data_IF_942546419190
#
_entry.id   IF_942546419190
#
_cell.length_a   1.000
_cell.length_b   1.000
_cell.length_c   1.000
_cell.angle_alpha   90.00
_cell.angle_beta   90.00
_cell.angle_gamma   90.00
#
_symmetry.space_group_name_H-M   'P 1'
#
loop_
_entity.id
_entity.type
_entity.pdbx_description
1 polymer ?
#
# COMPACT_ATOMS: atom_id res chain seq x y z
N UNK A 1 12.21 -26.14 48.77
CA UNK A 1 13.13 -25.61 48.88
C UNK A 1 13.91 -24.43 48.62
N UNK A 2 14.44 -23.61 49.43
CA UNK A 2 14.79 -21.80 48.34
C UNK A 2 13.20 -21.45 48.01
N UNK A 3 12.76 -20.88 49.15
CA UNK A 3 12.09 -19.47 49.23
C UNK A 3 11.97 -19.14 50.36
N UNK A 4 13.03 -18.37 50.96
CA UNK A 4 13.47 -17.98 52.50
C UNK A 4 14.67 -17.29 51.90
N UNK A 5 15.46 -15.87 51.76
CA UNK A 5 16.23 -15.07 52.51
C UNK A 5 16.50 -14.03 51.43
N UNK A 6 15.18 -12.92 51.46
CA UNK A 6 15.31 -11.53 51.38
C UNK A 6 14.04 -10.52 52.51
N UNK A 7 13.89 -11.39 53.56
CA UNK A 7 12.96 -10.99 54.05
C UNK A 7 13.27 -10.79 55.65
N UNK A 8 14.37 -9.70 55.50
CA UNK A 8 14.72 -9.31 57.29
C UNK A 8 15.82 -8.65 56.51
N UNK A 9 15.06 -7.28 56.62
CA UNK A 9 16.43 -5.97 56.74
C UNK A 9 15.40 -4.50 56.36
N UNK A 10 14.24 -4.59 57.05
CA UNK A 10 14.01 -3.16 57.08
C UNK A 10 12.73 -2.77 57.67
N UNK A 11 12.75 -3.81 58.66
CA UNK A 11 11.26 -3.29 59.68
C UNK A 11 11.89 -3.07 60.97
N UNK A 12 12.37 -1.81 61.10
CA UNK A 12 13.07 -1.15 61.93
C UNK A 12 13.38 0.76 61.69
N UNK A 13 12.33 1.60 61.55
CA UNK A 13 12.30 2.76 61.63
C UNK A 13 11.41 3.75 60.68
N UNK A 14 10.03 3.48 61.54
CA UNK A 14 8.78 4.41 61.63
C UNK A 14 8.63 4.84 63.19
N UNK A 15 9.08 5.48 63.52
CA UNK A 15 8.68 6.33 64.33
C UNK A 15 9.18 7.88 64.44
N UNK A 16 9.23 8.50 63.50
CA UNK A 16 9.58 9.90 63.56
C UNK A 16 8.98 11.08 63.18
N UNK A 17 8.27 12.27 63.56
CA UNK A 17 7.52 12.76 64.25
C UNK A 17 6.48 13.66 62.84
N UNK A 18 5.79 13.89 63.15
CA UNK A 18 4.78 14.28 62.03
C UNK A 18 5.31 15.67 62.52
N UNK A 19 5.76 16.64 62.91
CA UNK A 19 6.29 18.08 63.18
C UNK A 19 7.48 18.57 62.37
N UNK A 20 8.67 17.24 62.05
CA UNK A 20 10.30 17.23 61.51
C UNK A 20 9.84 17.63 60.32
N UNK A 21 9.39 16.81 59.09
CA UNK A 21 8.99 16.87 57.93
C UNK A 21 8.50 18.12 57.26
N UNK A 22 8.00 18.84 57.91
CA UNK A 22 7.28 19.90 57.61
C UNK A 22 8.63 20.88 56.95
N UNK A 23 9.52 21.29 57.76
CA UNK A 23 11.26 22.11 58.08
C UNK A 23 12.03 21.93 56.76
N UNK A 24 12.01 20.59 56.10
CA UNK A 24 12.88 20.47 54.81
C UNK A 24 12.26 20.44 53.65
N UNK A 25 10.77 20.25 53.65
CA UNK A 25 10.64 21.24 52.65
C UNK A 25 10.23 22.64 52.37
N UNK A 26 10.50 23.16 53.23
CA UNK A 26 10.49 24.95 53.17
C UNK A 26 12.02 25.36 52.75
N UNK A 27 13.32 24.67 52.47
CA UNK A 27 14.47 25.65 52.60
C UNK A 27 15.47 24.81 51.29
N UNK A 28 14.93 23.84 50.44
CA UNK A 28 15.25 23.70 49.04
C UNK A 28 14.14 24.58 48.03
N UNK A 29 12.86 25.37 48.33
CA UNK A 29 12.82 26.64 47.32
C UNK A 29 13.17 27.27 47.08
N UNK A 30 14.23 27.76 48.31
CA UNK A 30 14.64 29.51 47.73
C UNK A 30 16.52 29.36 47.56
N UNK A 31 16.81 28.64 46.68
CA UNK A 31 18.03 29.01 45.81
C UNK A 31 18.15 28.77 44.51
N UNK A 32 17.13 28.77 43.44
CA UNK A 32 16.67 29.29 42.21
C UNK A 32 16.29 30.69 42.02
N UNK A 33 15.82 31.33 42.47
CA UNK A 33 15.39 32.59 42.09
C UNK A 33 16.14 33.06 40.42
N UNK A 34 15.44 32.93 39.86
CA UNK A 34 15.17 34.18 38.39
C UNK A 34 14.29 34.84 38.92
N UNK A 35 15.15 36.31 38.59
CA UNK A 35 14.32 37.41 39.28
C UNK A 35 12.90 37.42 38.78
N UNK A 36 12.07 38.04 39.26
CA UNK A 36 11.01 38.34 39.25
C UNK A 36 10.94 39.69 39.54
N UNK A 37 11.04 40.81 38.17
CA UNK A 37 11.16 41.95 37.94
C UNK A 37 9.66 42.33 38.39
N UNK A 38 9.61 43.65 39.08
CA UNK A 38 8.84 44.31 39.79
C UNK A 38 7.80 44.55 38.77
N UNK A 39 6.72 43.99 37.76
CA UNK A 39 6.26 44.65 37.39
C UNK A 39 5.22 45.58 37.91
N UNK A 40 4.90 47.21 37.48
CA UNK A 40 3.67 48.24 37.33
C UNK A 40 2.97 47.60 36.46
N UNK A 41 1.31 47.88 36.70
CA UNK A 41 0.37 47.80 36.21
C UNK A 41 0.50 47.96 34.69
N UNK A 42 1.12 47.43 33.60
CA UNK A 42 1.38 47.88 32.19
C UNK A 42 0.41 47.15 31.81
N UNK A 43 -0.68 47.61 31.08
CA UNK A 43 -1.72 48.34 30.02
C UNK A 43 -1.14 47.08 29.51
N UNK A 44 -2.06 45.76 29.30
CA UNK A 44 -1.07 44.89 28.21
C UNK A 44 -1.46 45.55 26.77
N UNK A 45 -0.83 46.30 26.10
CA UNK A 45 -1.02 45.83 24.34
C UNK A 45 -1.17 44.86 23.82
N UNK A 46 -2.11 44.74 23.16
CA UNK A 46 -2.91 43.70 22.42
C UNK A 46 -1.65 43.10 21.42
N UNK A 47 -0.21 43.80 20.86
CA UNK A 47 0.36 43.43 20.27
C UNK A 47 1.76 42.59 20.87
N UNK A 48 1.99 42.81 21.96
CA UNK A 48 2.83 42.25 22.30
C UNK A 48 2.99 40.49 22.69
N UNK A 49 1.50 40.05 22.61
CA UNK A 49 1.33 38.31 22.20
C UNK A 49 2.02 37.97 21.25
N UNK A 50 2.39 38.65 20.30
CA UNK A 50 2.59 37.75 18.83
C UNK A 50 3.92 37.31 18.46
N UNK A 51 3.80 35.76 17.99
CA UNK A 51 5.09 34.95 18.04
C UNK A 51 6.04 35.82 16.84
N UNK A 52 6.78 35.81 17.34
CA UNK A 52 7.82 36.97 16.45
C UNK A 52 8.99 35.75 15.85
N UNK A 53 9.34 34.61 16.35
CA UNK A 53 10.21 33.37 15.71
C UNK A 53 10.33 32.86 14.48
N UNK A 54 11.20 33.22 13.60
CA UNK A 54 11.45 32.80 12.15
C UNK A 54 10.64 31.63 11.94
N UNK A 55 10.41 30.61 12.29
CA UNK A 55 9.35 29.58 11.87
C UNK A 55 7.62 30.06 12.23
N UNK A 56 7.61 31.06 13.62
CA UNK A 56 6.02 31.72 13.66
C UNK A 56 5.66 32.50 12.18
N UNK A 57 6.48 32.84 11.91
CA UNK A 57 6.82 34.48 10.99
C UNK A 57 6.35 33.33 9.81
N UNK A 58 7.09 32.31 8.98
CA UNK A 58 6.82 31.64 8.08
C UNK A 58 5.85 31.01 7.65
N UNK A 59 5.56 30.47 9.25
CA UNK A 59 4.31 29.23 8.83
C UNK A 59 3.01 30.89 9.03
N UNK A 60 3.01 31.77 9.40
CA UNK A 60 1.81 32.94 9.55
C UNK A 60 2.19 33.42 8.26
N UNK A 61 2.93 33.98 7.28
CA UNK A 61 3.36 34.35 6.01
C UNK A 61 2.25 32.85 4.40
N UNK A 62 2.65 32.04 5.03
CA UNK A 62 2.32 30.85 4.53
C UNK A 62 0.58 30.25 4.65
N UNK A 63 0.02 30.63 5.89
CA UNK A 63 -1.60 30.27 5.62
C UNK A 63 -2.08 32.25 5.39
N UNK A 64 -1.55 33.02 5.61
CA UNK A 64 -2.04 34.17 5.14
C UNK A 64 -2.16 34.07 3.80
N UNK A 65 -1.41 33.60 2.73
CA UNK A 65 -1.26 33.38 1.48
C UNK A 65 -2.04 32.55 0.95
N UNK A 66 -2.50 31.29 1.85
CA UNK A 66 -4.03 30.57 1.53
C UNK A 66 -5.38 30.74 1.27
N UNK A 67 -5.01 31.98 2.74
CA UNK A 67 -6.12 32.51 3.30
C UNK A 67 -7.05 33.60 2.15
N UNK A 68 -8.11 33.32 1.68
CA UNK A 68 -8.88 34.14 0.80
C UNK A 68 -10.06 34.91 2.15
N UNK A 69 -9.85 35.62 2.20
CA UNK A 69 -10.47 36.79 3.60
C UNK A 69 -11.75 37.35 2.52
N UNK A 70 -12.32 37.00 1.14
CA UNK A 70 -13.39 37.72 0.92
C UNK A 70 -14.28 36.31 1.03
N UNK A 71 -14.16 35.29 1.81
CA UNK A 71 -14.89 34.26 1.98
C UNK A 71 -15.15 34.23 3.44
N UNK A 72 -16.83 33.53 3.69
CA UNK A 72 -16.96 33.75 4.99
C UNK A 72 -17.03 32.14 5.19
N UNK A 73 -15.50 31.84 6.34
CA UNK A 73 -15.74 31.12 6.95
C UNK A 73 -16.74 29.89 7.52
N UNK A 74 -17.75 30.29 8.12
CA UNK A 74 -19.08 30.00 8.79
C UNK A 74 -19.67 29.01 7.12
N UNK A 75 -19.37 29.63 5.97
CA UNK A 75 -20.55 29.37 4.98
C UNK A 75 -19.63 28.21 3.99
N UNK A 76 -18.29 28.58 3.99
CA UNK A 76 -17.48 27.80 3.00
C UNK A 76 -15.76 27.63 3.57
N UNK A 77 -15.98 27.06 4.88
CA UNK A 77 -14.40 27.03 5.09
C UNK A 77 -13.48 26.44 4.71
N UNK A 78 -13.92 25.22 3.62
CA UNK A 78 -12.26 24.90 2.39
C UNK A 78 -12.33 26.43 1.63
N UNK A 79 -13.14 26.62 1.23
CA UNK A 79 -12.73 27.77 0.25
C UNK A 79 -11.72 28.64 0.77
N UNK A 80 -12.33 29.53 1.79
CA UNK A 80 -12.11 30.35 2.66
C UNK A 80 -10.46 30.09 3.27
N UNK A 81 -10.16 28.90 3.22
CA UNK A 81 -8.63 28.44 3.71
C UNK A 81 -7.46 27.49 2.31
N UNK A 82 -7.81 27.55 1.46
CA UNK A 82 -7.76 26.05 0.24
C UNK A 82 -7.81 27.29 -0.85
N UNK A 83 -8.48 28.36 -1.31
CA UNK A 83 -8.97 28.80 -2.65
C UNK A 83 -7.16 29.40 -3.27
N UNK A 84 -7.08 30.45 -2.26
CA UNK A 84 -5.57 31.17 -3.14
C UNK A 84 -4.57 29.68 -3.22
N UNK A 85 -4.02 28.71 -2.41
CA UNK A 85 -3.17 27.83 -2.46
C UNK A 85 -4.07 27.29 -3.93
N UNK A 86 -5.22 26.52 -4.07
CA UNK A 86 -5.56 25.82 -4.96
C UNK A 86 -5.39 26.68 -6.83
N UNK A 87 -5.33 27.87 -6.90
CA UNK A 87 -5.12 29.00 -7.98
C UNK A 87 -4.15 28.70 -7.89
N UNK A 88 -3.31 29.07 -7.10
CA UNK A 88 -1.59 29.09 -7.06
C UNK A 88 -0.70 28.03 -7.67
N UNK A 89 -1.23 26.54 -7.17
CA UNK A 89 -0.64 25.12 -7.05
C UNK A 89 -1.17 24.51 -8.79
N UNK A 90 -0.49 24.26 -9.24
CA UNK A 90 -0.72 23.28 -10.49
C UNK A 90 -0.32 22.00 -10.25
N UNK A 91 -1.33 20.89 -10.44
CA UNK A 91 -1.05 19.65 -10.45
C UNK A 91 0.15 19.12 -11.74
N UNK A 92 1.30 18.77 -11.18
CA UNK A 92 2.18 18.54 -11.77
C UNK A 92 1.81 17.34 -12.58
N UNK A 93 2.11 17.37 -14.10
CA UNK A 93 1.68 16.44 -15.07
C UNK A 93 1.96 15.11 -15.10
N UNK A 94 2.71 14.44 -14.24
CA UNK A 94 2.57 13.17 -13.86
C UNK A 94 2.11 12.60 -12.48
N UNK A 95 1.27 13.55 -12.14
CA UNK A 95 0.45 13.02 -10.89
C UNK A 95 -0.80 12.99 -11.62
N UNK A 96 -2.05 12.65 -10.64
CA UNK A 96 -3.44 12.50 -10.93
C UNK A 96 -3.73 14.02 -10.03
N UNK A 97 -3.87 13.90 -8.99
CA UNK A 97 -4.04 14.92 -7.80
C UNK A 97 -2.29 15.98 -7.23
N UNK A 98 -2.75 16.83 -6.73
CA UNK A 98 -2.10 17.22 -5.98
C UNK A 98 -2.61 18.23 -4.68
N UNK A 99 -1.73 18.11 -3.53
CA UNK A 99 -2.35 18.62 -2.39
C UNK A 99 -1.47 18.66 -1.05
N UNK A 100 -1.27 19.16 -0.05
CA UNK A 100 -0.27 19.13 0.63
C UNK A 100 0.61 17.45 1.07
N UNK A 101 -0.33 16.44 1.21
CA UNK A 101 0.06 15.12 1.47
C UNK A 101 1.15 14.52 0.10
N UNK A 102 1.11 15.28 -1.11
CA UNK A 102 1.68 15.23 -2.34
C UNK A 102 2.61 15.90 -2.25
N UNK A 103 2.65 17.56 -1.97
CA UNK A 103 3.89 18.58 -1.31
C UNK A 103 5.44 17.66 -0.42
N UNK A 104 4.39 16.78 0.72
CA UNK A 104 5.47 16.06 1.49
C UNK A 104 6.32 14.99 1.10
N UNK A 105 5.62 14.33 0.03
CA UNK A 105 5.73 12.95 -0.58
C UNK A 105 6.97 13.07 -1.55
N UNK A 106 6.49 14.55 -2.37
CA UNK A 106 7.54 15.42 -3.16
C UNK A 106 9.17 15.33 -2.93
N UNK A 107 8.72 16.93 -1.24
CA UNK A 107 9.72 16.67 -0.75
C UNK A 107 10.57 15.59 -0.10
N UNK A 108 10.23 14.69 0.41
CA UNK A 108 10.72 13.46 0.82
C UNK A 108 11.64 12.59 -0.51
N UNK A 109 10.60 12.22 -1.39
CA UNK A 109 11.45 12.27 -2.71
C UNK A 109 12.40 12.85 -3.59
N UNK A 110 12.59 14.03 -3.28
CA UNK A 110 14.27 15.01 -3.70
C UNK A 110 14.98 14.30 -2.43
N UNK A 111 14.62 14.23 -1.09
CA UNK A 111 15.60 14.86 -0.31
C UNK A 111 16.43 12.94 -0.29
N UNK A 112 15.06 12.18 -0.89
CA UNK A 112 16.07 10.67 -1.10
C UNK A 112 16.90 10.52 -2.40
N UNK A 113 16.50 11.64 -3.08
CA UNK A 113 17.10 11.13 -4.47
C UNK A 113 18.34 12.15 -3.86
N UNK A 114 18.92 12.73 -3.39
CA UNK A 114 19.86 13.85 -2.90
C UNK A 114 20.52 12.96 -1.94
N UNK A 115 20.14 11.81 -1.24
CA UNK A 115 21.34 10.88 -0.76
C UNK A 115 21.84 10.00 -1.71
N UNK A 116 20.83 9.52 -2.59
CA UNK A 116 20.73 8.32 -3.41
C UNK A 116 22.43 8.85 -4.45
N UNK A 117 21.85 10.12 -5.26
CA UNK A 117 22.67 10.10 -6.41
C UNK A 117 24.30 10.68 -5.95
N UNK A 118 24.22 10.83 -4.50
CA UNK A 118 25.72 10.91 -3.51
C UNK A 118 26.60 9.59 -3.67
N UNK A 119 25.80 8.41 -3.60
CA UNK A 119 26.36 6.86 -3.36
C UNK A 119 27.19 6.60 -4.52
N UNK A 120 28.33 6.02 -4.49
CA UNK A 120 28.62 5.29 -5.17
C UNK A 120 28.88 4.00 -4.68
N UNK A 121 29.02 3.23 -6.13
CA UNK A 121 29.09 1.79 -6.25
C UNK A 121 30.77 1.35 -6.38
N UNK A 122 31.35 1.08 -5.26
CA UNK A 122 32.57 0.53 -5.41
C UNK A 122 32.80 -1.15 -6.26
N UNK A 123 31.60 -1.83 -6.20
CA UNK A 123 32.25 -3.38 -6.86
C UNK A 123 30.51 -3.45 -7.45
N UNK A 124 30.65 -4.72 -7.87
CA UNK A 124 30.01 -5.31 -8.97
C UNK A 124 29.14 -6.45 -7.92
N UNK A 125 29.41 -6.49 -6.72
CA UNK A 125 28.97 -7.34 -5.87
C UNK A 125 28.49 -6.63 -4.41
N UNK A 126 27.18 -6.71 -3.85
CA UNK A 126 26.91 -5.74 -2.98
C UNK A 126 27.47 -6.36 -1.49
N UNK A 127 28.29 -5.89 -1.08
CA UNK A 127 28.95 -6.77 0.31
C UNK A 127 28.09 -6.00 1.49
N UNK A 128 27.38 -4.39 1.55
CA UNK A 128 25.96 -3.78 2.26
C UNK A 128 24.81 -3.59 1.94
N UNK A 129 24.03 -3.32 2.66
CA UNK A 129 22.52 -2.73 2.43
C UNK A 129 22.98 -1.27 1.54
N UNK A 130 23.92 -0.49 2.01
CA UNK A 130 24.05 0.37 1.08
C UNK A 130 24.76 0.03 0.13
N UNK A 131 25.49 -0.53 -0.46
CA UNK A 131 26.03 -1.14 -1.92
C UNK A 131 24.80 -1.75 -2.56
N UNK A 132 23.55 -2.46 -1.85
CA UNK A 132 22.64 -2.69 -2.94
C UNK A 132 21.29 -1.73 -2.75
N UNK A 133 21.45 -0.37 -1.62
CA UNK A 133 20.59 0.41 -2.09
C UNK A 133 21.19 1.18 -3.65
N UNK A 134 22.71 1.82 -3.16
CA UNK A 134 23.04 2.33 -4.42
C UNK A 134 23.11 1.48 -5.95
N UNK A 135 23.32 0.28 -5.69
CA UNK A 135 23.21 -0.79 -6.91
C UNK A 135 21.89 -1.03 -7.47
N UNK A 136 20.52 -0.98 -7.10
CA UNK A 136 19.79 -0.62 -6.88
C UNK A 136 19.35 0.85 -7.51
N UNK A 137 19.17 1.70 -7.37
CA UNK A 137 19.16 3.15 -6.99
C UNK A 137 20.26 3.18 -9.22
N UNK A 138 21.32 3.10 -8.67
CA UNK A 138 22.09 3.19 -10.25
C UNK A 138 21.98 2.56 -11.27
N UNK A 139 21.13 1.38 -11.26
CA UNK A 139 20.98 0.45 -12.13
C UNK A 139 19.16 0.89 -12.92
N UNK A 140 18.39 1.66 -12.09
CA UNK A 140 17.33 2.10 -12.31
C UNK A 140 17.54 3.44 -13.56
N UNK A 141 19.00 4.02 -12.95
CA UNK A 141 19.00 5.49 -13.07
C UNK A 141 19.48 5.44 -14.69
N UNK A 142 20.43 4.47 -14.80
CA UNK A 142 21.14 4.19 -15.88
C UNK A 142 20.30 4.37 -17.10
N UNK A 143 20.62 5.05 -18.48
CA UNK A 143 19.95 5.15 -19.70
C UNK A 143 19.28 3.79 -20.08
N UNK A 144 18.31 3.81 -20.46
CA UNK A 144 17.63 2.25 -21.49
C UNK A 144 18.51 2.25 -22.77
N UNK A 145 18.48 0.67 -22.60
CA UNK A 145 19.10 0.60 -24.12
C UNK A 145 18.48 0.83 -25.36
N UNK A 146 19.86 1.27 -26.11
CA UNK A 146 19.26 1.87 -27.24
C UNK A 146 18.59 0.85 -28.52
N UNK A 147 18.53 -0.64 -27.37
CA UNK A 147 18.26 -1.61 -28.49
C UNK A 147 17.16 -1.98 -27.57
N UNK A 148 15.57 -1.98 -28.25
CA UNK A 148 14.12 -1.95 -27.28
C UNK A 148 14.04 -3.77 -27.67
N UNK A 149 14.58 -4.76 -29.01
CA UNK A 149 14.38 -5.56 -28.85
C UNK A 149 15.50 -6.53 -27.76
N UNK A 150 17.08 -6.36 -26.94
CA UNK A 150 17.38 -6.76 -25.65
C UNK A 150 16.49 -6.66 -24.78
N UNK A 151 15.22 -4.98 -24.38
CA UNK A 151 14.65 -4.92 -23.12
C UNK A 151 13.73 -6.33 -23.36
N UNK A 152 12.86 -5.99 -24.40
CA UNK A 152 12.16 -7.30 -24.73
C UNK A 152 12.35 -8.65 -24.54
N UNK A 153 13.69 -9.01 -24.75
CA UNK A 153 14.62 -10.43 -24.43
C UNK A 153 14.66 -10.61 -23.24
N UNK A 154 15.27 -9.56 -22.43
CA UNK A 154 15.33 -10.00 -21.01
C UNK A 154 13.57 -10.07 -20.22
N UNK A 155 12.85 -9.13 -20.35
CA UNK A 155 11.69 -9.39 -20.06
C UNK A 155 11.16 -11.06 -19.94
N UNK A 156 11.49 -11.56 -21.77
CA UNK A 156 11.24 -12.58 -21.94
C UNK A 156 11.70 -13.57 -21.13
N UNK A 157 13.02 -13.50 -20.56
CA UNK A 157 13.63 -14.04 -19.99
C UNK A 157 13.03 -14.44 -18.44
N UNK A 158 13.05 -12.90 -18.05
CA UNK A 158 11.93 -12.95 -16.89
C UNK A 158 10.63 -13.80 -16.20
N UNK A 159 9.89 -14.00 -17.84
CA UNK A 159 8.65 -14.46 -17.58
C UNK A 159 9.06 -16.27 -17.65
N UNK A 160 10.13 -16.83 -18.18
CA UNK A 160 10.59 -18.05 -18.40
C UNK A 160 11.07 -18.46 -16.67
N UNK A 161 11.54 -17.45 -16.12
CA UNK A 161 12.15 -17.47 -14.70
C UNK A 161 10.90 -17.68 -13.51
N UNK A 162 9.78 -17.41 -14.01
CA UNK A 162 8.52 -17.35 -13.29
C UNK A 162 7.59 -18.59 -14.23
N UNK A 163 7.95 -19.47 -14.69
CA UNK A 163 7.70 -20.89 -15.56
C UNK A 163 7.06 -20.38 -16.73
N UNK A 164 6.76 -19.22 -17.16
CA UNK A 164 6.10 -19.18 -18.68
C UNK A 164 7.05 -18.76 -19.57
N UNK A 165 7.06 -20.40 -20.09
CA UNK A 165 8.42 -20.62 -21.27
C UNK A 165 8.19 -20.11 -22.42
N UNK A 166 6.93 -19.45 -22.61
CA UNK A 166 6.26 -18.44 -24.31
C UNK A 166 5.37 -17.76 -23.66
N UNK A 167 5.38 -16.43 -24.24
CA UNK A 167 4.46 -16.36 -24.32
C UNK A 167 4.45 -14.82 -25.50
N UNK A 168 3.23 -14.55 -26.07
CA UNK A 168 2.13 -14.72 -25.70
C UNK A 168 1.96 -16.32 -26.41
N UNK A 169 1.51 -17.13 -25.86
CA UNK A 169 1.00 -18.24 -26.74
C UNK A 169 -0.51 -18.22 -27.62
N UNK A 170 -0.54 -19.00 -28.53
CA UNK A 170 -1.33 -19.00 -29.46
C UNK A 170 -2.67 -19.71 -29.11
N UNK A 171 -3.61 -19.49 -29.48
CA UNK A 171 -4.92 -20.64 -29.39
C UNK A 171 -4.63 -21.93 -29.88
N UNK A 172 -4.85 -22.88 -29.20
CA UNK A 172 -4.75 -24.27 -29.60
C UNK A 172 -3.31 -24.71 -29.85
N UNK A 173 -2.17 -24.11 -28.77
CA UNK A 173 -1.08 -24.88 -28.28
C UNK A 173 -1.20 -25.91 -27.72
N UNK A 174 -0.07 -26.57 -27.71
CA UNK A 174 0.05 -27.90 -27.21
C UNK A 174 0.68 -27.93 -25.22
N UNK A 175 1.43 -26.79 -25.30
CA UNK A 175 2.18 -27.09 -24.22
C UNK A 175 1.32 -26.81 -23.06
N UNK A 176 2.04 -27.77 -22.13
CA UNK A 176 1.30 -28.19 -21.12
C UNK A 176 1.54 -27.11 -19.97
N UNK A 177 0.97 -26.61 -19.10
CA UNK A 177 0.67 -25.83 -18.62
C UNK A 177 0.31 -25.75 -17.08
N UNK A 178 1.10 -25.45 -16.24
CA UNK A 178 0.85 -25.78 -14.71
C UNK A 178 0.52 -24.56 -13.87
N UNK A 179 -0.11 -24.56 -14.06
CA UNK A 179 -0.50 -22.28 -13.69
C UNK A 179 -0.14 -22.65 -11.82
N UNK A 180 -0.53 -23.67 -11.34
CA UNK A 180 -0.18 -23.61 -9.54
C UNK A 180 1.56 -22.93 -9.39
N UNK A 181 2.25 -24.10 -10.41
CA UNK A 181 3.43 -23.76 -10.11
C UNK A 181 4.05 -22.21 -10.57
N UNK A 182 3.29 -21.78 -12.06
CA UNK A 182 3.73 -20.06 -12.62
C UNK A 182 3.37 -19.50 -10.97
N UNK A 183 1.98 -19.40 -10.40
CA UNK A 183 1.42 -18.49 -9.48
C UNK A 183 2.56 -18.80 -8.17
N UNK A 184 2.94 -19.98 -7.94
CA UNK A 184 3.99 -20.32 -6.57
C UNK A 184 5.57 -19.71 -7.23
N UNK A 185 5.87 -19.40 -8.08
CA UNK A 185 7.06 -18.75 -8.92
C UNK A 185 6.92 -17.19 -8.66
N UNK A 186 5.77 -16.99 -8.82
CA UNK A 186 5.42 -15.54 -9.08
C UNK A 186 5.73 -14.96 -7.51
N UNK A 187 4.50 -16.03 -6.63
CA UNK A 187 4.83 -15.55 -5.23
C UNK A 187 5.82 -15.50 -4.32
N UNK A 188 6.30 -16.39 -4.44
CA UNK A 188 8.01 -16.70 -4.05
C UNK A 188 8.80 -16.21 -4.30
N UNK A 189 9.20 -16.15 -5.20
CA UNK A 189 10.34 -15.23 -6.56
C UNK A 189 10.06 -13.75 -6.37
N UNK A 190 9.41 -13.26 -6.43
CA UNK A 190 9.07 -12.29 -6.42
C UNK A 190 7.78 -11.42 -5.74
N UNK A 191 7.10 -11.86 -4.59
CA UNK A 191 6.57 -11.22 -3.74
C UNK A 191 4.64 -10.56 -4.47
N UNK A 192 4.91 -11.14 -5.60
CA UNK A 192 3.68 -10.50 -6.08
C UNK A 192 2.55 -11.71 -5.97
N UNK A 193 1.14 -10.88 -6.15
CA UNK A 193 -0.18 -11.73 -6.04
C UNK A 193 -0.99 -11.63 -7.12
N UNK A 194 -1.39 -12.31 -8.25
CA UNK A 194 -2.68 -12.00 -9.25
C UNK A 194 -3.55 -13.29 -8.82
N UNK A 195 -4.73 -12.72 -9.11
CA UNK A 195 -6.24 -13.35 -8.63
C UNK A 195 -6.62 -13.65 -7.11
N UNK A 196 -5.46 -13.78 -6.71
CA UNK A 196 -5.51 -14.14 -5.11
C UNK A 196 -4.12 -13.39 -4.27
N UNK A 197 -4.01 -13.05 -2.97
CA UNK A 197 -2.88 -13.03 -2.54
C UNK A 197 -2.76 -13.95 -1.51
N UNK A 198 -1.70 -14.80 -0.84
CA UNK A 198 -1.46 -15.32 0.09
C UNK A 198 -0.15 -14.54 1.02
N UNK A 199 -1.01 -14.24 2.48
CA UNK A 199 0.04 -13.39 3.00
C UNK A 199 0.11 -14.45 4.41
N UNK A 200 1.48 -13.29 5.40
CA UNK A 200 1.29 -14.03 6.32
C UNK A 200 0.86 -12.63 7.40
N UNK A 201 -0.06 -12.37 7.99
CA UNK A 201 -0.95 -11.73 9.23
C UNK A 201 -1.14 -12.29 10.04
N UNK A 202 -1.21 -11.20 11.05
CA UNK A 202 -2.05 -11.31 12.01
C UNK A 202 -3.28 -12.56 12.77
N UNK A 203 -3.49 -13.54 12.96
CA UNK A 203 -4.72 -13.70 13.08
C UNK A 203 -6.01 -12.83 13.94
N UNK A 204 -6.68 -12.80 12.88
CA UNK A 204 -8.31 -12.20 13.39
C UNK A 204 -8.60 -11.85 14.06
N UNK A 205 -8.44 -13.22 15.23
CA UNK A 205 -9.50 -13.51 16.82
C UNK A 205 -8.01 -13.43 17.86
N UNK A 206 -6.89 -13.64 17.38
CA UNK A 206 -5.93 -13.65 18.40
C UNK A 206 -4.01 -12.98 17.56
N UNK A 207 -4.35 -11.68 17.61
CA UNK A 207 -3.16 -10.91 17.39
C UNK A 207 -1.89 -11.29 17.39
N UNK A 208 -2.27 -11.88 18.61
CA UNK A 208 -0.30 -12.91 18.62
C UNK A 208 -0.28 -14.01 18.29
N UNK A 209 -0.60 -14.37 17.64
CA UNK A 209 -0.66 -15.70 16.36
C UNK A 209 -0.53 -15.60 14.80
N UNK A 210 0.35 -15.77 14.36
CA UNK A 210 0.06 -15.88 12.62
C UNK A 210 -0.98 -16.33 12.15
N UNK A 211 -1.68 -16.32 11.16
CA UNK A 211 -2.16 -17.17 10.53
C UNK A 211 -1.99 -16.25 8.69
N UNK A 212 -1.96 -17.88 8.12
CA UNK A 212 -2.17 -17.66 6.73
C UNK A 212 -3.32 -16.70 5.87
N UNK A 213 -3.15 -15.53 5.47
CA UNK A 213 -4.09 -14.83 5.29
C UNK A 213 -4.30 -14.60 3.63
N UNK A 214 -5.51 -15.24 2.79
CA UNK A 214 -5.95 -15.74 1.63
C UNK A 214 -6.92 -14.46 0.67
N UNK A 215 -7.06 -13.53 0.29
CA UNK A 215 -7.59 -12.35 -0.01
C UNK A 215 -7.98 -12.43 -1.92
N UNK A 216 -8.73 -11.82 -2.28
CA UNK A 216 -9.05 -11.37 -3.77
C UNK A 216 -8.05 -10.29 -4.18
N UNK A 217 -6.95 -10.23 -4.89
CA UNK A 217 -5.95 -9.74 -5.36
C UNK A 217 -6.58 -8.33 -5.92
N UNK A 218 -5.94 -7.05 -5.90
CA UNK A 218 -6.45 -6.26 -6.89
C UNK A 218 -6.23 -6.07 -8.11
N UNK A 219 -7.18 -5.46 -8.80
CA UNK A 219 -7.63 -5.04 -9.78
C UNK A 219 -7.48 -3.88 -10.82
N UNK A 220 -7.47 -3.68 -11.85
CA UNK A 220 -6.83 -2.65 -12.69
C UNK A 220 -7.18 -2.13 -13.89
N UNK A 221 -8.23 -1.39 -13.98
CA UNK A 221 -8.96 -0.09 -13.30
C UNK A 221 -9.60 -0.04 -12.10
N UNK A 222 -10.62 -1.41 -11.69
CA UNK A 222 -10.64 -1.21 -10.33
C UNK A 222 -11.79 -2.80 -11.05
N UNK A 223 -12.11 -3.65 -9.65
CA UNK A 223 -12.96 -4.98 -9.80
C UNK A 223 -14.17 -4.52 -11.02
N UNK A 224 -15.23 -3.48 -10.08
CA UNK A 224 -16.40 -2.97 -10.28
C UNK A 224 -16.43 -2.45 -12.13
N UNK A 225 -15.06 -1.71 -13.01
CA UNK A 225 -15.04 -1.63 -13.92
C UNK A 225 -14.58 -2.77 -14.76
N UNK A 226 -14.40 -3.42 -14.37
CA UNK A 226 -13.92 -4.92 -15.18
C UNK A 226 -15.10 -6.06 -15.56
N UNK A 227 -15.82 -5.94 -14.23
CA UNK A 227 -17.05 -6.60 -13.88
C UNK A 227 -18.25 -6.03 -14.92
N UNK A 228 -17.79 -4.72 -15.38
CA UNK A 228 -19.55 -4.12 -16.03
C UNK A 228 -18.77 -3.48 -17.39
N UNK A 229 -17.82 -4.19 -17.98
CA UNK A 229 -16.89 -3.79 -19.10
C UNK A 229 -17.77 -4.42 -20.46
N UNK A 230 -18.85 -5.56 -20.16
CA UNK A 230 -19.45 -6.10 -21.16
C UNK A 230 -20.51 -5.06 -21.34
N UNK A 231 -21.38 -4.41 -20.19
CA UNK A 231 -22.55 -3.91 -20.50
C UNK A 231 -22.79 -2.01 -20.27
N UNK A 232 -21.36 -1.71 -19.65
CA UNK A 232 -20.90 -0.39 -19.42
C UNK A 232 -19.51 0.23 -20.47
N UNK A 233 -19.66 1.13 -21.10
CA UNK A 233 -18.90 1.75 -21.85
C UNK A 233 -17.81 2.79 -20.96
N UNK A 234 -16.97 1.96 -20.64
CA UNK A 234 -15.56 3.05 -19.51
C UNK A 234 -14.71 3.46 -20.54
N UNK A 235 -13.96 4.43 -20.47
CA UNK A 235 -12.89 5.03 -21.18
C UNK A 235 -11.76 4.03 -20.77
N UNK A 236 -11.54 3.82 -19.19
CA UNK A 236 -10.23 3.43 -18.70
C UNK A 236 -10.23 1.78 -18.91
N UNK A 237 -11.21 1.50 -18.82
CA UNK A 237 -11.57 -0.27 -19.67
C UNK A 237 -11.23 -0.08 -20.99
N UNK A 238 -11.44 0.52 -21.65
CA UNK A 238 -10.95 0.19 -23.28
C UNK A 238 -9.79 1.05 -23.55
N UNK A 239 -8.90 1.70 -22.12
CA UNK A 239 -7.44 1.51 -22.41
C UNK A 239 -6.68 0.62 -22.16
N UNK A 240 -7.39 -0.15 -21.07
CA UNK A 240 -6.73 -1.00 -20.86
C UNK A 240 -6.98 -2.24 -21.48
N UNK A 241 -7.90 -2.61 -21.89
CA UNK A 241 -7.96 -3.42 -23.65
C UNK A 241 -7.16 -3.31 -24.50
N UNK A 242 -6.75 -2.00 -24.81
CA UNK A 242 -5.50 -1.45 -25.56
C UNK A 242 -4.35 -2.22 -25.11
N UNK A 243 -4.27 -1.62 -24.19
CA UNK A 243 -2.94 -1.99 -23.31
C UNK A 243 -2.49 -3.09 -23.65
N UNK A 244 -3.44 -4.24 -22.94
CA UNK A 244 -3.40 -5.50 -23.73
C UNK A 244 -2.91 -6.19 -24.85
N UNK A 245 -3.74 -5.70 -25.78
CA UNK A 245 -3.45 -5.73 -27.21
C UNK A 245 -2.06 -5.34 -27.56
N UNK A 246 -1.71 -3.69 -27.35
CA UNK A 246 -0.74 -3.36 -27.84
C UNK A 246 0.76 -4.57 -26.95
N UNK A 247 0.48 -4.88 -25.89
CA UNK A 247 1.60 -5.37 -25.26
C UNK A 247 1.77 -7.04 -26.16
N UNK A 248 0.44 -7.36 -26.31
CA UNK A 248 0.82 -9.68 -27.15
C UNK A 248 0.92 -8.84 -28.57
N UNK A 249 0.86 -7.73 -29.13
CA UNK A 249 1.49 -7.44 -30.58
C UNK A 249 2.94 -6.92 -30.18
N UNK A 250 3.64 -6.64 -29.16
CA UNK A 250 4.75 -6.00 -28.90
C UNK A 250 5.78 -7.32 -28.71
N UNK A 251 5.47 -8.10 -28.28
CA UNK A 251 5.99 -9.36 -27.58
C UNK A 251 5.47 -10.99 -28.69
N UNK A 252 4.35 -10.39 -29.78
CA UNK A 252 4.06 -11.37 -30.84
C UNK A 252 5.63 -11.61 -32.09
N UNK A 253 5.39 -13.08 -31.95
CA UNK A 253 6.35 -13.32 -33.20
C UNK A 253 6.03 -12.85 -34.73
N UNK A 254 4.50 -13.39 -34.59
CA UNK A 254 3.77 -13.42 -36.02
C UNK A 254 3.06 -12.07 -36.04
N UNK A 255 2.66 -11.24 -36.54
CA UNK A 255 1.91 -10.01 -37.14
C UNK A 255 0.69 -10.22 -37.38
N UNK A 256 0.32 -11.52 -37.10
CA UNK A 256 -1.12 -11.89 -37.49
C UNK A 256 -2.07 -10.74 -36.62
N UNK A 257 -3.44 -10.43 -37.20
CA UNK A 257 -4.33 -9.07 -36.66
C UNK A 257 -5.20 -9.70 -35.82
N UNK A 258 -5.35 -10.61 -36.48
CA UNK A 258 -6.30 -11.52 -35.80
C UNK A 258 -6.51 -12.65 -34.68
N UNK A 259 -5.15 -13.40 -35.29
CA UNK A 259 -4.34 -14.05 -33.63
C UNK A 259 -4.02 -12.95 -32.41
N UNK A 260 -3.36 -11.77 -32.68
CA UNK A 260 -2.94 -11.18 -31.57
C UNK A 260 -4.31 -10.40 -31.07
N UNK A 261 -5.24 -10.06 -31.44
CA UNK A 261 -6.69 -9.57 -31.15
C UNK A 261 -7.19 -10.63 -30.23
N UNK A 262 -7.24 -11.88 -30.81
CA UNK A 262 -7.74 -13.19 -30.17
C UNK A 262 -7.41 -13.34 -28.51
N UNK A 263 -6.19 -13.23 -28.77
CA UNK A 263 -5.33 -13.41 -27.73
C UNK A 263 -5.74 -12.29 -26.67
N UNK A 264 -5.53 -11.19 -26.64
CA UNK A 264 -5.72 -10.02 -26.09
C UNK A 264 -7.19 -10.08 -25.15
N UNK A 265 -8.32 -10.34 -26.35
CA UNK A 265 -9.83 -10.46 -26.01
C UNK A 265 -9.93 -11.65 -24.87
N UNK A 266 -9.18 -12.73 -24.93
CA UNK A 266 -8.83 -13.97 -24.34
C UNK A 266 -8.70 -13.71 -23.17
N UNK A 267 -7.43 -12.98 -23.05
CA UNK A 267 -6.97 -12.54 -21.60
C UNK A 267 -7.88 -11.73 -20.88
N UNK A 268 -8.39 -10.62 -21.77
CA UNK A 268 -9.51 -9.87 -20.83
C UNK A 268 -10.94 -10.42 -20.38
N UNK A 269 -10.94 -11.49 -21.48
CA UNK A 269 -12.16 -11.84 -21.25
C UNK A 269 -12.17 -13.08 -19.90
N UNK A 270 -11.39 -13.20 -19.61
CA UNK A 270 -10.82 -14.69 -18.69
C UNK A 270 -10.75 -12.98 -17.42
N UNK A 271 -10.34 -12.21 -17.05
CA UNK A 271 -10.20 -11.35 -15.90
C UNK A 271 -11.37 -10.90 -15.97
N UNK A 272 -12.48 -10.68 -16.60
CA UNK A 272 -14.20 -10.41 -16.98
C UNK A 272 -14.73 -11.38 -16.23
N UNK A 273 -14.17 -12.60 -16.47
CA UNK A 273 -15.08 -14.05 -15.88
C UNK A 273 -14.26 -14.14 -14.50
N UNK A 274 -13.18 -13.55 -14.19
CA UNK A 274 -12.49 -13.43 -13.11
C UNK A 274 -13.56 -13.02 -11.98
N UNK A 275 -13.54 -11.81 -12.39
CA UNK A 275 -14.39 -10.92 -11.33
C UNK A 275 -15.65 -11.03 -11.34
N UNK A 276 -16.57 -11.97 -12.35
CA UNK A 276 -17.93 -12.53 -11.77
C UNK A 276 -17.66 -13.11 -10.89
N UNK A 277 -16.86 -13.98 -10.54
CA UNK A 277 -16.61 -15.14 -9.48
C UNK A 277 -16.64 -13.98 -8.46
N UNK A 278 -16.25 -13.17 -8.09
CA UNK A 278 -16.26 -12.08 -6.99
C UNK A 278 -17.65 -11.82 -6.84
N UNK A 279 -18.74 -11.29 -7.90
CA UNK A 279 -19.93 -10.32 -7.48
C UNK A 279 -20.85 -11.60 -7.48
N UNK A 280 -20.92 -12.34 -8.57
CA UNK A 280 -22.02 -13.37 -8.89
C UNK A 280 -22.26 -14.31 -7.67
N UNK A 281 -21.45 -14.14 -6.35
CA UNK A 281 -21.35 -15.32 -5.42
C UNK A 281 -22.25 -13.92 -4.03
N UNK A 282 -21.38 -12.95 -4.16
CA UNK A 282 -21.86 -11.91 -2.76
C UNK A 282 -22.91 -11.14 -2.76
N UNK A 283 -23.85 -11.41 -3.90
CA UNK A 283 -25.02 -10.72 -4.16
C UNK A 283 -25.92 -11.92 -4.00
N UNK A 284 -25.77 -12.93 -4.01
CA UNK A 284 -26.24 -14.04 -3.71
C UNK A 284 -27.05 -14.28 -2.67
N UNK A 285 -26.36 -13.06 -1.56
CA UNK A 285 -26.83 -13.04 -0.17
C UNK A 285 -28.40 -11.82 -0.38
N UNK A 286 -29.83 -12.51 -0.36
CA UNK A 286 -30.38 -11.47 -0.12
C UNK A 286 -31.21 -10.50 1.04
N UNK A 287 -30.21 -9.25 0.31
CA UNK A 287 -30.57 -8.48 0.90
C UNK A 287 -32.01 -7.50 1.55
N UNK A 288 -33.16 -8.74 1.81
CA UNK A 288 -34.38 -7.70 1.80
C UNK A 288 -34.52 -7.85 3.30
N UNK A 289 -33.84 -7.91 4.47
CA UNK A 289 -33.96 -8.41 5.54
C UNK A 289 -33.29 -6.86 6.13
N UNK A 290 -32.50 -5.64 5.82
CA UNK A 290 -31.89 -5.10 6.56
C UNK A 290 -31.93 -4.04 5.50
N UNK A 291 -33.28 -2.94 5.77
CA UNK A 291 -33.55 -1.53 5.59
C UNK A 291 -32.33 -0.72 6.04
N UNK A 292 -30.67 -1.03 5.49
CA UNK A 292 -29.69 0.00 6.34
C UNK A 292 -29.58 0.92 4.87
N UNK A 293 -29.77 1.65 4.36
CA UNK A 293 -29.41 2.83 3.95
C UNK A 293 -27.54 2.97 4.54
N UNK A 294 -26.19 1.99 3.76
CA UNK A 294 -25.48 1.95 3.52
C UNK A 294 -24.85 3.28 2.68
N UNK A 295 -24.33 3.95 2.91
CA UNK A 295 -23.91 4.73 1.96
C UNK A 295 -22.02 4.53 2.11
N UNK A 296 -21.86 3.27 0.94
CA UNK A 296 -20.91 2.72 0.73
C UNK A 296 -19.97 3.58 0.26
N UNK A 297 -18.97 4.46 1.17
CA UNK A 297 -17.83 5.15 0.41
C UNK A 297 -17.35 3.87 -0.07
N UNK A 298 -17.29 3.40 -1.14
CA UNK A 298 -16.07 2.82 -1.56
C UNK A 298 -14.64 2.97 -1.67
N UNK A 299 -13.87 3.16 -0.59
CA UNK A 299 -12.50 3.65 -0.79
C UNK A 299 -11.24 3.47 -2.57
N UNK A 300 -12.18 4.29 -3.15
CA UNK A 300 -11.18 3.42 -4.72
C UNK A 300 -10.13 5.20 -4.15
N UNK A 301 -8.72 4.21 -3.89
CA UNK A 301 -7.40 4.87 -3.39
C UNK A 301 -7.57 5.63 -4.56
N UNK A 302 -7.99 6.32 -5.56
CA UNK A 302 -7.48 6.83 -6.75
C UNK A 302 -8.86 8.31 -6.91
N UNK A 303 -8.66 9.71 -6.07
CA UNK A 303 -8.92 11.15 -5.70
C UNK A 303 -10.49 11.34 -5.54
N UNK A 304 -9.92 12.89 -4.52
CA UNK A 304 -10.64 13.61 -4.86
C UNK A 304 -11.16 14.21 -3.21
N UNK A 305 -11.27 14.82 -2.29
CA UNK A 305 -11.98 15.79 -1.73
C UNK A 305 -13.58 15.57 -1.75
N UNK A 306 -14.20 15.23 -1.01
CA UNK A 306 -15.36 15.92 -0.59
C UNK A 306 -15.99 15.76 1.07
N UNK A 307 -15.79 17.01 1.63
CA UNK A 307 -16.69 17.45 2.76
C UNK A 307 -16.96 16.72 3.91
N UNK A 308 -16.32 16.52 4.65
CA UNK A 308 -16.90 15.91 6.20
C UNK A 308 -17.27 17.00 6.83
N UNK A 309 -18.61 16.69 7.24
CA UNK A 309 -19.64 17.54 8.38
C UNK A 309 -18.98 16.81 9.78
N UNK A 310 -18.35 17.66 10.73
CA UNK A 310 -17.90 16.91 11.98
C UNK A 310 -19.32 16.39 12.61
N UNK A 311 -19.84 15.49 12.54
CA UNK A 311 -20.99 14.81 13.60
C UNK A 311 -19.21 14.45 14.90
N UNK A 312 -19.75 14.70 15.85
CA UNK A 312 -19.41 14.72 17.44
C UNK A 312 -19.75 13.07 17.78
N UNK A 313 -18.51 12.93 17.61
CA UNK A 313 -18.35 11.60 18.39
C UNK A 313 -18.55 11.68 20.24
N UNK A 314 -19.79 11.71 20.46
CA UNK A 314 -20.34 11.30 21.72
C UNK A 314 -20.52 10.14 22.31
N UNK A 315 -19.02 9.77 23.11
CA UNK A 315 -18.90 8.51 23.32
C UNK A 315 -20.08 8.04 24.18
N UNK A 316 -20.63 7.07 23.30
CA UNK A 316 -22.27 6.32 23.92
C UNK A 316 -21.83 5.29 24.64
N UNK A 317 -22.09 6.01 26.71
CA UNK A 317 -22.14 4.51 27.22
C UNK A 317 -23.09 3.74 27.13
N UNK A 318 -24.10 3.61 26.34
CA UNK A 318 -25.44 2.56 26.42
C UNK A 318 -24.80 1.40 26.16
N UNK A 319 -25.15 0.43 27.97
CA UNK A 319 -24.95 -0.62 27.69
C UNK A 319 -26.21 -1.77 27.09
N UNK A 320 -25.86 -2.02 25.94
CA UNK A 320 -26.69 -2.99 24.83
C UNK A 320 -27.06 -3.68 25.11
N UNK A 321 -28.48 -4.30 25.85
CA UNK A 321 -28.82 -5.92 25.95
C UNK A 321 -29.32 -5.99 24.82
N UNK A 322 -27.85 -6.87 23.79
CA UNK A 322 -28.22 -7.69 22.57
C UNK A 322 -27.77 -8.79 22.97
N UNK A 323 -28.64 -9.94 22.56
CA UNK A 323 -28.82 -11.20 22.64
C UNK A 323 -27.22 -11.57 22.27
N UNK A 324 -27.27 -13.09 23.08
CA UNK A 324 -25.38 -13.23 22.75
C UNK A 324 -24.98 -13.29 21.45
N UNK A 325 -24.11 -12.80 21.12
CA UNK A 325 -23.35 -13.03 19.71
C UNK A 325 -22.88 -14.15 19.75
N UNK A 326 -23.82 -14.61 18.50
CA UNK A 326 -23.42 -16.24 17.73
C UNK A 326 -21.86 -16.34 18.20
N UNK A 327 -21.32 -17.77 19.24
CA UNK A 327 -19.65 -17.53 19.22
C UNK A 327 -19.23 -17.53 17.58
N UNK A 328 -18.58 -16.99 17.83
CA UNK A 328 -17.18 -16.29 16.37
C UNK A 328 -17.19 -17.46 15.76
N UNK A 329 -16.73 -17.98 14.41
CA UNK A 329 -17.05 -19.18 14.25
C UNK A 329 -15.61 -19.72 14.69
N UNK A 330 -15.52 -20.94 14.59
CA UNK A 330 -14.31 -21.42 15.15
C UNK A 330 -13.26 -20.82 13.42
N UNK A 331 -12.41 -21.11 14.74
CA UNK A 331 -11.58 -20.78 13.47
C UNK A 331 -10.68 -21.52 12.55
N UNK A 332 -10.48 -21.31 11.13
CA UNK A 332 -9.80 -21.88 10.03
C UNK A 332 -8.56 -22.70 10.17
N UNK A 333 -8.44 -23.78 10.56
CA UNK A 333 -7.52 -24.48 10.08
C UNK A 333 -7.25 -24.89 9.01
N UNK A 334 -5.27 -24.94 8.49
CA UNK A 334 -4.86 -24.77 6.88
C UNK A 334 -5.47 -26.44 7.13
N UNK A 335 -5.25 -27.64 7.90
CA UNK A 335 -6.23 -28.83 7.38
C UNK A 335 -7.61 -28.78 7.29
N UNK A 336 -8.46 -27.97 7.62
CA UNK A 336 -9.97 -27.91 7.61
C UNK A 336 -10.29 -26.86 6.14
N UNK A 337 -9.14 -26.15 5.24
CA UNK A 337 -9.30 -24.98 4.48
C UNK A 337 -10.22 -25.39 3.01
N UNK A 338 -9.84 -27.07 2.78
CA UNK A 338 -10.97 -27.24 1.54
C UNK A 338 -12.08 -27.58 1.83
N UNK A 339 -12.42 -28.16 3.12
CA UNK A 339 -13.72 -28.04 2.98
C UNK A 339 -14.28 -26.95 4.04
N UNK A 340 -13.97 -26.28 4.39
CA UNK A 340 -14.12 -24.42 4.61
C UNK A 340 -14.63 -23.84 3.86
N UNK A 341 -13.86 -23.93 2.60
CA UNK A 341 -13.95 -23.19 1.08
C UNK A 341 -14.63 -24.21 -0.03
N UNK A 342 -15.48 -25.15 0.48
CA UNK A 342 -16.06 -26.44 -0.39
C UNK A 342 -14.96 -26.41 -1.65
N UNK A 343 -13.80 -26.52 -1.55
CA UNK A 343 -13.41 -26.40 -3.09
C UNK A 343 -11.77 -27.16 -2.49
N UNK A 344 -11.45 -27.93 -3.31
CA UNK A 344 -10.65 -29.25 -3.00
C UNK A 344 -8.68 -27.89 -3.83
N UNK A 345 -8.15 -28.60 -2.93
CA UNK A 345 -6.35 -28.26 -3.38
C UNK A 345 -6.62 -26.60 -2.93
N UNK A 346 -6.67 -26.44 -2.06
CA UNK A 346 -6.28 -25.29 -1.37
C UNK A 346 -4.84 -25.72 -0.45
N UNK A 347 -5.49 -26.43 0.24
CA UNK A 347 -4.12 -27.22 1.34
C UNK A 347 -3.14 -27.71 0.49
N UNK A 348 -3.21 -28.14 -0.71
CA UNK A 348 -2.29 -28.68 -1.42
C UNK A 348 -1.36 -27.92 -1.45
N UNK A 349 -1.90 -26.29 -2.26
CA UNK A 349 -1.15 -25.16 -2.94
C UNK A 349 -0.54 -24.59 -1.91
N UNK A 350 -1.15 -24.76 -0.75
CA UNK A 350 -0.44 -23.41 -0.04
C UNK A 350 0.67 -24.01 0.74
N UNK A 351 1.11 -25.65 0.78
CA UNK A 351 1.43 -26.54 1.69
C UNK A 351 2.77 -26.34 0.19
N UNK A 352 2.74 -26.29 -1.08
CA UNK A 352 3.48 -26.20 -2.18
C UNK A 352 3.75 -24.73 -2.12
N UNK A 353 3.44 -23.65 -1.64
CA UNK A 353 4.02 -22.30 -1.22
C UNK A 353 5.01 -21.70 -0.47
N UNK A 354 5.03 -22.83 0.64
CA UNK A 354 5.30 -22.56 1.68
C UNK A 354 6.53 -24.35 1.49
N UNK A 355 6.90 -24.76 0.74
CA UNK A 355 7.97 -25.97 0.56
C UNK A 355 9.49 -25.40 0.45
N UNK A 356 9.51 -24.27 -0.02
CA UNK A 356 10.77 -23.86 0.23
C UNK A 356 11.18 -22.39 1.48
N UNK A 357 10.21 -22.47 2.43
CA UNK A 357 10.42 -21.72 3.77
C UNK A 357 10.64 -23.13 4.71
N UNK A 358 11.85 -22.57 5.19
CA UNK A 358 12.49 -23.46 6.65
C UNK A 358 11.52 -23.70 7.27
N UNK A 359 9.53 -24.30 7.01
CA UNK A 359 9.06 -24.22 7.92
C UNK A 359 8.04 -25.46 7.37
N UNK A 360 7.96 -26.20 8.25
CA UNK A 360 7.30 -27.20 8.22
C UNK A 360 5.73 -27.12 8.82
N UNK A 361 4.37 -26.82 7.67
CA UNK A 361 2.85 -26.49 7.89
C UNK A 361 2.84 -28.00 8.32
N UNK A 362 2.02 -28.28 9.45
CA UNK A 362 1.62 -29.04 10.49
C UNK A 362 0.28 -29.63 10.44
N UNK A 363 -0.49 -28.53 9.51
CA UNK A 363 -2.04 -28.33 9.40
C UNK A 363 -2.85 -27.87 10.55
N UNK A 364 -2.35 -27.03 11.71
CA UNK A 364 -2.72 -26.69 12.68
C UNK A 364 -2.10 -25.49 12.86
N UNK A 365 -2.07 -24.60 11.21
CA UNK A 365 -1.89 -23.27 11.27
C UNK A 365 -3.00 -22.49 11.38
N UNK A 366 -3.34 -21.68 11.63
CA UNK A 366 -4.48 -20.50 11.60
C UNK A 366 -4.98 -20.19 10.16
N UNK A 367 -5.89 -19.63 9.05
CA UNK A 367 -6.44 -19.41 8.36
C UNK A 367 -7.24 -18.39 8.19
N UNK A 368 -6.90 -17.31 7.86
CA UNK A 368 -7.96 -16.03 7.67
C UNK A 368 -8.33 -16.11 6.00
N UNK A 369 -9.08 -16.95 5.69
CA UNK A 369 -9.66 -17.24 4.58
C UNK A 369 -10.98 -15.66 4.33
N UNK A 370 -10.48 -14.65 3.50
CA UNK A 370 -11.34 -13.65 3.41
C UNK A 370 -11.87 -13.69 1.79
N UNK A 371 -13.26 -13.37 1.51
CA UNK A 371 -14.10 -13.67 0.27
C UNK A 371 -14.40 -15.40 -0.06
N UNK A 372 -14.66 -15.88 1.01
CA UNK A 372 -14.70 -17.46 0.61
C UNK A 372 -15.68 -17.76 -0.47
N UNK A 373 -17.35 -17.24 -1.03
CA UNK A 373 -17.44 -17.12 -2.34
C UNK A 373 -16.54 -16.96 -3.34
N UNK A 374 -15.95 -16.46 -3.70
CA UNK A 374 -14.91 -16.49 -4.82
C UNK A 374 -13.73 -17.59 -4.70
N UNK A 375 -13.25 -17.82 -3.35
CA UNK A 375 -12.13 -18.45 -3.15
C UNK A 375 -12.85 -19.93 -3.24
N UNK A 376 -13.78 -20.19 -3.23
CA UNK A 376 -14.58 -21.44 -3.76
C UNK A 376 -14.63 -21.89 -5.16
N UNK A 377 -15.27 -20.76 -5.77
CA UNK A 377 -15.52 -20.43 -7.51
C UNK A 377 -13.87 -20.41 -8.01
N UNK A 378 -12.87 -19.79 -7.51
CA UNK A 378 -12.00 -19.59 -8.28
C UNK A 378 -10.80 -20.89 -8.92
N UNK A 379 -10.77 -21.67 -7.82
CA UNK A 379 -9.92 -22.52 -8.11
C UNK A 379 -10.11 -23.98 -9.19
N UNK A 380 -12.06 -23.86 -9.05
CA UNK A 380 -12.29 -24.63 -10.02
C UNK A 380 -12.79 -23.68 -11.67
N UNK A 381 -12.80 -22.68 -11.58
CA UNK A 381 -12.51 -22.08 -13.02
C UNK A 381 -11.20 -21.93 -13.30
N UNK A 382 -10.16 -21.80 -12.73
CA UNK A 382 -8.84 -21.85 -12.99
C UNK A 382 -8.34 -23.32 -13.41
N UNK A 383 -9.06 -24.41 -13.05
CA UNK A 383 -9.20 -25.86 -13.58
C UNK A 383 -9.70 -26.06 -14.68
N UNK A 384 -10.65 -25.38 -15.52
CA UNK A 384 -11.52 -25.78 -15.81
C UNK A 384 -10.86 -24.57 -17.19
N UNK A 385 -10.30 -23.92 -17.19
CA UNK A 385 -10.06 -22.80 -18.13
C UNK A 385 -8.61 -23.20 -18.96
N UNK A 386 -8.71 -23.07 -20.01
CA UNK A 386 -7.54 -23.83 -21.13
C UNK A 386 -6.45 -23.01 -20.41
N UNK A 387 -5.34 -24.16 -20.39
CA UNK A 387 -3.88 -23.76 -19.88
C UNK A 387 -3.57 -22.24 -20.42
N UNK A 388 -3.73 -22.42 -21.99
CA UNK A 388 -3.36 -20.83 -22.96
C UNK A 388 -3.44 -20.07 -22.41
N UNK A 389 -4.88 -19.71 -21.62
CA UNK A 389 -5.17 -18.50 -21.23
C UNK A 389 -4.59 -18.48 -20.16
N UNK A 390 -4.73 -19.02 -18.82
CA UNK A 390 -4.48 -18.89 -17.87
C UNK A 390 -2.52 -18.71 -17.80
N UNK A 391 -1.72 -19.48 -18.95
CA UNK A 391 -0.54 -18.90 -19.04
C UNK A 391 -0.23 -17.15 -19.97
N UNK A 392 -1.01 -17.13 -20.21
CA UNK A 392 -1.16 -15.62 -20.68
C UNK A 392 -1.88 -14.31 -19.97
N UNK A 393 -2.82 -15.14 -19.71
CA UNK A 393 -2.81 -13.78 -18.08
C UNK A 393 -2.39 -13.77 -17.11
N UNK A 394 -1.19 -14.62 -16.84
CA UNK A 394 0.10 -14.39 -15.67
C UNK A 394 0.95 -13.86 -16.88
N UNK A 395 1.06 -14.34 -17.48
CA UNK A 395 2.34 -13.64 -18.44
C UNK A 395 1.80 -11.81 -18.74
N UNK A 396 0.63 -11.46 -19.47
CA UNK A 396 0.27 -10.47 -18.91
C UNK A 396 0.51 -9.37 -17.62
N UNK A 397 -0.17 -9.50 -16.19
CA UNK A 397 -0.40 -9.63 -15.45
C UNK A 397 1.67 -8.99 -14.79
N UNK A 398 2.54 -10.27 -15.35
CA UNK A 398 3.92 -9.85 -15.18
C UNK A 398 4.76 -8.85 -15.29
N UNK A 399 3.95 -8.71 -16.78
CA UNK A 399 4.81 -7.47 -18.10
C UNK A 399 3.54 -6.24 -17.78
N UNK A 400 2.33 -6.09 -17.07
CA UNK A 400 1.79 -5.44 -16.52
C UNK A 400 2.88 -4.82 -15.28
N UNK A 401 3.03 -4.90 -14.45
CA UNK A 401 4.02 -4.75 -13.57
C UNK A 401 5.22 -4.26 -13.81
N UNK A 402 6.20 -5.84 -14.27
CA UNK A 402 7.55 -5.47 -14.48
C UNK A 402 8.37 -4.69 -16.09
N UNK A 403 7.26 -4.49 -17.08
CA UNK A 403 7.70 -4.36 -18.24
C UNK A 403 7.73 -2.40 -18.48
N UNK A 404 7.02 -1.71 -17.27
CA UNK A 404 7.36 -0.24 -17.05
C UNK A 404 8.53 -0.14 -16.65
N UNK A 405 9.44 -1.03 -15.78
CA UNK A 405 10.44 -0.54 -15.28
C UNK A 405 12.07 -0.82 -16.18
N UNK A 406 11.48 -2.12 -16.94
CA UNK A 406 12.31 -2.85 -17.92
C UNK A 406 12.51 -2.48 -19.49
N UNK A 407 11.55 -2.03 -19.86
CA UNK A 407 11.42 -1.21 -21.34
C UNK A 407 10.62 -0.26 -21.63
N UNK A 408 11.03 0.61 -22.83
CA UNK A 408 10.71 1.60 -22.96
C UNK A 408 9.59 1.44 -23.98
N UNK A 409 8.98 1.36 -24.71
CA UNK A 409 7.68 0.54 -25.14
C UNK A 409 6.62 0.03 -24.09
N UNK A 410 7.07 -0.33 -22.90
CA UNK A 410 6.12 -0.93 -22.08
C UNK A 410 5.61 0.19 -21.09
N UNK A 411 6.79 1.42 -20.92
CA UNK A 411 6.77 2.62 -20.23
C UNK A 411 5.78 3.05 -20.91
N UNK A 412 5.79 3.55 -22.17
CA UNK A 412 5.50 4.34 -23.17
C UNK A 412 3.42 3.74 -23.16
N UNK A 413 3.28 2.76 -23.16
CA UNK A 413 2.08 1.93 -23.32
C UNK A 413 1.75 2.08 -21.88
N UNK A 414 2.08 1.86 -20.79
CA UNK A 414 1.54 2.17 -19.11
C UNK A 414 1.14 3.96 -19.23
N UNK A 415 2.06 4.05 -19.80
CA UNK A 415 1.88 5.88 -19.55
C UNK A 415 0.24 6.44 -21.11
N UNK A 416 0.17 6.05 -21.71
CA UNK A 416 -0.82 6.04 -22.22
C UNK A 416 -2.20 5.39 -21.80
N UNK A 417 -2.12 4.30 -20.94
CA UNK A 417 -2.93 3.83 -20.08
C UNK A 417 -3.47 4.71 -19.00
N UNK A 418 -2.35 4.79 -18.35
CA UNK A 418 -2.79 6.49 -17.27
C UNK A 418 -3.18 7.06 -17.58
N UNK A 419 -2.61 8.03 -19.10
CA UNK A 419 -3.46 9.32 -19.19
C UNK A 419 -4.84 9.20 -19.33
N UNK A 420 -5.80 8.18 -19.67
CA UNK A 420 -6.70 7.97 -19.65
C UNK A 420 -7.01 7.67 -18.45
N UNK A 421 -6.72 6.51 -17.52
CA UNK A 421 -7.40 5.98 -16.03
C UNK A 421 -6.82 7.09 -15.08
N UNK A 422 -5.76 7.51 -14.88
CA UNK A 422 -5.84 8.70 -13.99
C UNK A 422 -5.56 10.23 -14.34
N UNK A 423 -5.81 10.41 -15.78
CA UNK A 423 -5.58 11.91 -15.88
C UNK A 423 -4.50 12.26 -15.98
N UNK A 424 -3.38 11.81 -16.44
CA UNK A 424 -1.80 11.86 -16.00
C UNK A 424 -1.86 12.70 -17.50
N UNK A 425 -0.73 13.75 -17.56
CA UNK A 425 -0.74 14.81 -18.69
C UNK A 425 0.42 14.87 -19.79
N UNK A 426 1.69 14.15 -18.23
CA UNK A 426 3.25 14.01 -18.89
C UNK A 426 3.98 12.84 -18.02
N UNK A 427 4.98 12.42 -18.67
CA UNK A 427 5.54 11.39 -17.75
C UNK A 427 6.47 11.79 -16.64
N UNK A 428 6.76 10.75 -15.83
CA UNK A 428 7.28 11.10 -14.78
C UNK A 428 8.56 10.97 -14.58
N UNK A 429 9.45 12.02 -14.45
CA UNK A 429 10.78 12.26 -14.42
C UNK A 429 11.59 10.76 -13.97
N UNK A 430 12.54 10.41 -14.13
CA UNK A 430 13.29 8.94 -14.07
C UNK A 430 13.61 8.70 -12.81
N UNK A 431 14.80 9.84 -12.15
CA UNK A 431 14.83 10.06 -10.47
C UNK A 431 14.03 9.69 -9.78
N UNK A 432 12.47 10.12 -10.00
CA UNK A 432 11.04 10.05 -9.22
C UNK A 432 11.23 8.89 -9.31
N UNK A 433 10.70 8.17 -10.39
CA UNK A 433 10.45 6.95 -10.52
C UNK A 433 11.42 6.01 -9.65
N UNK A 434 12.48 6.03 -9.78
CA UNK A 434 13.32 5.74 -9.44
C UNK A 434 13.70 5.69 -7.73
N UNK A 435 13.27 6.61 -6.77
CA UNK A 435 13.12 6.73 -6.20
C UNK A 435 11.97 5.53 -5.59
N UNK A 436 10.78 6.10 -6.39
CA UNK A 436 9.25 5.70 -6.18
C UNK A 436 9.27 3.78 -5.87
N UNK A 437 10.23 3.07 -6.92
CA UNK A 437 10.67 1.98 -7.15
C UNK A 437 11.17 1.53 -6.00
N UNK A 438 11.82 2.20 -5.11
CA UNK A 438 12.55 1.49 -3.72
C UNK A 438 11.97 1.63 -2.81
N UNK A 439 11.18 2.74 -2.45
CA UNK A 439 10.01 3.15 -1.04
C UNK A 439 8.91 3.16 -1.70
N UNK A 440 8.25 2.54 -2.51
CA UNK A 440 7.17 2.84 -2.77
C UNK A 440 5.92 2.19 -1.64
N UNK A 441 5.15 3.11 -1.67
CA UNK A 441 4.31 3.12 0.23
C UNK A 441 3.41 2.06 -0.14
N UNK A 442 3.20 0.98 -0.70
CA UNK A 442 2.79 -0.27 -0.99
C UNK A 442 3.70 -1.44 -0.87
N UNK A 443 4.22 -1.40 -1.57
CA UNK A 443 5.43 -2.47 -1.98
C UNK A 443 7.30 -1.81 -2.09
N UNK A 444 7.14 -1.67 -1.07
CA UNK A 444 8.65 -1.23 -0.92
C UNK A 444 9.54 -2.35 -1.18
N UNK A 445 10.69 -2.11 -2.28
CA UNK A 445 11.54 -3.03 -2.15
C UNK A 445 13.13 -3.28 -0.97
N UNK A 446 13.21 -1.99 -0.70
CA UNK A 446 14.68 -1.32 0.09
C UNK A 446 13.88 -0.29 1.31
N UNK A 447 12.38 -0.03 1.47
CA UNK A 447 11.88 1.19 1.80
C UNK A 447 12.49 1.54 3.29
N UNK A 448 12.78 0.62 4.39
CA UNK A 448 13.31 0.48 5.40
C UNK A 448 14.73 0.86 5.58
N UNK A 449 15.57 0.26 4.52
CA UNK A 449 17.12 0.97 4.38
C UNK A 449 16.72 2.53 3.99
N UNK A 450 16.12 2.63 3.02
CA UNK A 450 15.89 4.09 2.22
C UNK A 450 15.30 5.07 4.09
N UNK A 451 14.39 4.36 4.77
CA UNK A 451 14.25 4.95 5.62
C UNK A 451 15.59 5.49 6.93
N UNK A 452 15.72 4.33 6.66
CA UNK A 452 17.42 4.58 7.62
C UNK A 452 18.09 5.44 7.50
N UNK A 453 18.30 5.72 6.13
CA UNK A 453 19.28 6.86 5.19
C UNK A 453 18.35 7.94 5.79
N UNK A 454 17.40 8.19 5.86
CA UNK A 454 16.80 8.78 5.29
C UNK A 454 16.60 10.29 7.07
N UNK A 455 16.40 8.92 7.95
CA UNK A 455 16.15 9.30 9.01
C UNK A 455 17.76 10.10 10.22
N UNK A 456 18.41 9.14 9.51
CA UNK A 456 20.18 9.66 9.98
C UNK A 456 20.59 11.11 9.13
N UNK A 457 20.10 11.76 8.51
CA UNK A 457 20.11 12.67 7.52
C UNK A 457 19.19 14.01 8.09
N UNK A 458 18.23 13.67 8.13
CA UNK A 458 17.01 14.48 8.40
C UNK A 458 15.99 14.65 9.30
N UNK A 459 16.69 13.88 10.26
CA UNK A 459 15.59 13.43 11.76
C UNK A 459 16.17 13.47 12.81
N UNK A 460 16.12 14.27 13.87
CA UNK A 460 16.74 14.25 15.05
C UNK A 460 15.92 13.52 16.48
N UNK A 461 16.74 13.33 17.79
CA UNK A 461 15.83 12.67 19.00
C UNK A 461 15.24 13.70 19.43
N UNK A 462 15.40 14.85 19.27
CA UNK A 462 13.88 16.28 19.97
C UNK A 462 13.01 15.99 19.08
N UNK A 463 12.90 16.27 17.99
CA UNK A 463 11.74 15.73 17.37
C UNK A 463 10.56 14.75 17.42
N UNK A 464 11.51 13.39 18.06
CA UNK A 464 10.85 13.00 18.48
C UNK A 464 10.29 12.58 20.02
N UNK A 465 10.69 13.07 20.75
CA UNK A 465 10.34 13.45 21.89
C UNK A 465 9.45 14.89 22.25
N UNK A 466 8.98 15.82 21.20
CA UNK A 466 8.54 16.82 21.00
C UNK A 466 7.35 16.11 20.52
N UNK A 467 7.07 15.21 20.01
CA UNK A 467 5.64 14.41 19.12
C UNK A 467 5.39 13.27 20.57
N UNK A 468 6.00 12.83 21.25
CA UNK A 468 5.39 12.11 22.28
C UNK A 468 4.85 12.58 23.23
N UNK A 469 5.43 13.52 23.25
CA UNK A 469 5.08 14.84 24.52
C UNK A 469 3.60 15.88 23.97
N UNK A 470 3.09 15.26 22.86
CA UNK A 470 1.78 16.13 22.57
C UNK A 470 0.65 15.13 22.65
#
# INVERSE_FOLDING_TARGET
TFALRYHFGLKKMFMMDRSIATMIFVATAFTSSRTAENKDPVNPDLHDNVCTTPECREMGIMLSHAIDRNKDPCDDFYDYVCKNWKQNNTVPPYLPSYGHVWLIREELAKRLKDILSNMTTSTCQAESLNDKIAMAYQSCMKEDSSQPEEEISRLRKTLKEFGISKWPLIPGSNETINWKEIYRNIRVGADMSFIFSVDLLPHLFNTSQLAIYIDVSKFVPSLYQIYTARTNNDSAVQAYENFIKQTVILFSEKKDINVTTKIAQDIFDFEVNLTKKFYDFEFEFDYSDYNITYDYHYYDENESSSTIEPELLQARSDESTSPPQKEPEPSTKLKDIDRKLKSEGWLQLLKEIFQDASVNLTGEEEVNAFRETFLQGVMKFLNETSGVIVNNYFGWRLLFKLGPIASHNMTTLNFDFNKVWRGLQGQEPRWRHCVSALNDPYDPILGYGLGRLYVEKYFNSTQKQDVSTL
#
